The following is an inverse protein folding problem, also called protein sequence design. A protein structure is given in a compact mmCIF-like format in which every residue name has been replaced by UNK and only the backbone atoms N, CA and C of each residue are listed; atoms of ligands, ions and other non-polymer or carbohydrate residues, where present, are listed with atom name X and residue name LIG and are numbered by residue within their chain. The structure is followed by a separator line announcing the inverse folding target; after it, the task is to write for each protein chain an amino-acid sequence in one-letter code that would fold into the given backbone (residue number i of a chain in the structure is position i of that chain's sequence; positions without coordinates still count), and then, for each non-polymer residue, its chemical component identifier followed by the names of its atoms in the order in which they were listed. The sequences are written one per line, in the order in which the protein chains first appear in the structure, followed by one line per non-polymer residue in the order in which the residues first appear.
data_IF_447706211464
#
_entry.id   IF_447706211464
#
_cell.length_a   1.000
_cell.length_b   1.000
_cell.length_c   1.000
_cell.angle_alpha   90.00
_cell.angle_beta   90.00
_cell.angle_gamma   90.00
#
_symmetry.space_group_name_H-M   'P 1'
#
loop_
_entity.id
_entity.type
_entity.pdbx_description
1 polymer ?
#
# COMPACT_ATOMS: atom_id res chain seq x y z
N UNK A 1 -57.68 -3.94 32.53
CA UNK A 1 -56.43 -3.54 32.21
C UNK A 1 -55.58 -3.80 31.13
N UNK A 2 -56.09 -3.64 30.22
CA UNK A 2 -55.03 -4.19 28.93
C UNK A 2 -54.39 -3.28 28.36
N UNK A 3 -53.13 -3.98 27.78
CA UNK A 3 -51.66 -3.19 27.92
C UNK A 3 -51.48 -3.37 26.45
N UNK A 4 -51.30 -1.58 25.84
CA UNK A 4 -51.44 -2.19 24.43
C UNK A 4 -50.13 -2.58 23.95
N UNK A 5 -49.43 -3.87 23.21
CA UNK A 5 -48.87 -4.07 22.42
C UNK A 5 -48.09 -3.47 21.44
N UNK A 6 -47.07 -2.11 21.39
CA UNK A 6 -46.99 -1.23 20.49
C UNK A 6 -46.16 -2.18 19.44
N UNK A 7 -46.42 -2.83 18.39
CA UNK A 7 -45.64 -3.48 17.66
C UNK A 7 -44.69 -2.60 16.72
N UNK A 8 -43.48 -2.55 17.44
CA UNK A 8 -42.60 -1.62 16.68
C UNK A 8 -41.91 -2.55 15.29
N UNK A 9 -42.54 -1.92 14.22
CA UNK A 9 -42.09 -2.63 12.81
C UNK A 9 -41.01 -1.79 12.50
N UNK A 10 -39.28 -2.75 12.55
CA UNK A 10 -38.41 -2.62 12.21
C UNK A 10 -38.73 -2.42 10.63
N UNK A 11 -38.81 -1.33 10.38
CA UNK A 11 -38.10 -0.74 8.96
C UNK A 11 -36.93 -1.44 8.42
N UNK A 12 -36.54 -2.18 8.31
CA UNK A 12 -35.50 -2.81 7.61
C UNK A 12 -35.62 -1.99 6.01
N UNK A 13 -34.82 -0.55 5.92
CA UNK A 13 -34.80 -0.04 5.25
C UNK A 13 -32.72 -0.44 4.24
N UNK A 14 -33.40 -1.46 3.71
CA UNK A 14 -31.74 -2.21 3.37
C UNK A 14 -31.25 -0.27 2.64
N UNK A 15 -30.67 -0.33 2.79
CA UNK A 15 -29.74 0.94 2.57
C UNK A 15 -29.22 0.23 1.37
N UNK A 16 -29.06 0.66 -0.14
CA UNK A 16 -28.60 -0.42 -0.92
C UNK A 16 -27.37 0.26 -1.18
N UNK A 17 -25.97 -0.53 -0.39
CA UNK A 17 -24.88 0.07 -0.21
C UNK A 17 -24.51 0.35 -1.63
N UNK A 18 -24.40 1.43 -2.01
CA UNK A 18 -23.77 2.26 -3.71
C UNK A 18 -23.18 0.67 -3.86
N UNK A 19 -22.95 0.23 -4.99
CA UNK A 19 -22.54 -0.47 -5.23
C UNK A 19 -21.44 -0.15 -5.80
N UNK A 20 -20.08 -0.76 -5.14
CA UNK A 20 -18.59 -0.30 -6.41
C UNK A 20 -19.13 -0.26 -7.51
N UNK A 21 -18.36 0.46 -8.26
CA UNK A 21 -17.85 0.15 -9.70
C UNK A 21 -17.88 -0.66 -10.16
N UNK A 22 -18.36 -1.46 -11.28
CA UNK A 22 -18.26 -2.79 -11.81
C UNK A 22 -16.49 -3.07 -11.92
N UNK A 23 -16.12 -2.25 -11.95
CA UNK A 23 -14.60 -2.57 -12.53
C UNK A 23 -13.56 -2.79 -11.73
N UNK A 24 -14.58 -2.41 -9.78
CA UNK A 24 -13.91 -3.03 -9.18
C UNK A 24 -13.84 -4.70 -7.96
N UNK A 25 -15.33 -4.66 -8.95
CA UNK A 25 -15.85 -6.17 -9.07
C UNK A 25 -14.76 -6.92 -9.94
N UNK A 26 -14.65 -7.03 -10.74
CA UNK A 26 -13.91 -7.31 -12.12
C UNK A 26 -12.22 -7.30 -11.53
N UNK A 27 -11.79 -6.43 -11.24
CA UNK A 27 -10.27 -6.59 -10.06
C UNK A 27 -10.46 -7.76 -9.43
N UNK A 28 -11.09 -7.59 -8.57
CA UNK A 28 -11.03 -8.34 -7.14
C UNK A 28 -11.28 -9.83 -7.65
N UNK A 29 -11.60 -10.39 -8.94
CA UNK A 29 -11.97 -11.60 -9.79
C UNK A 29 -10.56 -12.11 -9.93
N UNK A 30 -9.42 -11.42 -10.27
CA UNK A 30 -7.79 -11.13 -10.52
C UNK A 30 -7.92 -12.28 -12.10
N UNK A 31 -9.44 -12.13 -12.98
CA UNK A 31 -9.38 -12.55 -13.99
C UNK A 31 -9.41 -11.60 -15.33
N UNK A 32 -7.99 -11.05 -15.85
CA UNK A 32 -8.09 -10.08 -16.71
C UNK A 32 -9.39 -9.97 -17.84
N UNK A 33 -9.89 -10.74 -18.42
CA UNK A 33 -10.57 -10.97 -19.03
C UNK A 33 -12.24 -9.90 -19.25
N UNK A 34 -12.65 -10.35 -17.81
CA UNK A 34 -13.44 -9.80 -16.78
C UNK A 34 -13.14 -8.29 -16.99
N UNK A 35 -12.13 -7.60 -17.08
CA UNK A 35 -11.95 -6.44 -16.21
C UNK A 35 -11.81 -5.85 -17.68
N UNK A 36 -11.04 -6.55 -19.01
CA UNK A 36 -11.03 -6.06 -20.00
C UNK A 36 -12.63 -6.08 -20.56
N UNK A 37 -13.53 -6.69 -20.60
CA UNK A 37 -14.66 -7.00 -20.80
C UNK A 37 -15.77 -5.33 -20.29
N UNK A 38 -15.16 -5.20 -18.73
CA UNK A 38 -15.96 -4.29 -18.27
C UNK A 38 -15.48 -2.73 -18.80
N UNK A 39 -14.18 -2.65 -18.75
CA UNK A 39 -13.22 -1.57 -19.58
C UNK A 39 -13.73 -1.17 -21.01
N UNK A 40 -14.40 -2.49 -21.87
CA UNK A 40 -14.99 -1.96 -23.03
C UNK A 40 -16.23 -1.47 -23.14
N UNK A 41 -16.99 -1.75 -21.65
CA UNK A 41 -18.03 -1.10 -21.54
C UNK A 41 -18.25 0.93 -21.45
N UNK A 42 -17.28 1.04 -20.95
CA UNK A 42 -16.87 2.78 -20.97
C UNK A 42 -16.54 2.57 -19.82
N UNK A 43 -16.46 2.16 -18.83
CA UNK A 43 -16.22 2.10 -17.18
C UNK A 43 -14.93 2.98 -17.02
N UNK A 44 -14.91 4.16 -16.02
CA UNK A 44 -13.86 5.01 -15.71
C UNK A 44 -12.97 3.89 -14.89
N UNK A 45 -11.13 3.85 -15.72
CA UNK A 45 -10.30 3.36 -15.32
C UNK A 45 -9.79 4.07 -14.09
N UNK A 46 -10.31 5.23 -13.55
CA UNK A 46 -9.61 5.88 -11.72
C UNK A 46 -11.13 5.66 -11.67
N UNK A 47 -11.91 5.21 -11.25
CA UNK A 47 -13.27 5.13 -10.88
C UNK A 47 -12.75 5.18 -9.19
N UNK A 48 -13.04 5.58 -8.32
CA UNK A 48 -13.16 5.58 -6.95
C UNK A 48 -14.05 4.87 -5.76
N UNK A 49 -12.89 4.18 -5.28
CA UNK A 49 -14.09 3.04 -4.10
C UNK A 49 -14.87 4.26 -3.15
N UNK A 50 -14.86 3.91 -1.92
CA UNK A 50 -15.71 4.86 -0.80
C UNK A 50 -13.94 5.48 0.15
N UNK A 51 -13.01 4.39 0.00
CA UNK A 51 -11.42 5.16 0.49
C UNK A 51 -10.54 5.47 -0.46
N UNK A 52 -11.41 5.96 -1.58
CA UNK A 52 -11.01 6.86 -2.51
C UNK A 52 -9.69 5.81 -3.84
N UNK A 53 -9.68 4.47 -3.15
CA UNK A 53 -8.80 3.97 -3.90
C UNK A 53 -9.19 4.46 -5.42
N UNK A 54 -8.37 3.68 -6.44
CA UNK A 54 -8.49 3.37 -7.74
C UNK A 54 -8.64 1.53 -7.98
N UNK A 55 -8.86 1.81 -8.75
CA UNK A 55 -8.36 -0.09 -9.55
C UNK A 55 -7.17 -0.45 -9.66
N UNK A 56 -6.17 0.66 -10.14
CA UNK A 56 -5.11 0.24 -10.23
C UNK A 56 -4.17 -0.43 -8.67
N UNK A 57 -4.92 1.08 -7.49
CA UNK A 57 -4.42 0.33 -6.30
C UNK A 57 -4.93 -0.97 -5.76
N UNK A 58 -6.53 -1.60 -6.12
CA UNK A 58 -7.02 -2.85 -5.70
C UNK A 58 -6.14 -3.85 -6.61
N UNK A 59 -5.24 -3.49 -7.45
CA UNK A 59 -4.91 -4.62 -8.67
C UNK A 59 -3.29 -4.55 -7.51
N UNK A 60 -2.71 -3.68 -7.33
CA UNK A 60 -1.24 -3.49 -6.69
C UNK A 60 -1.54 -4.16 -5.32
N UNK A 61 -2.12 -4.09 -4.64
CA UNK A 61 -2.68 -4.58 -3.20
C UNK A 61 -2.79 -6.35 -3.23
N UNK A 62 -3.59 -6.65 -4.60
CA UNK A 62 -3.76 -7.77 -5.13
C UNK A 62 -2.71 -8.13 -5.81
N UNK A 63 -1.38 -7.89 -5.66
CA UNK A 63 -0.49 -8.15 -6.70
C UNK A 63 -0.79 -8.78 -8.12
N UNK A 64 -1.50 -8.07 -8.75
CA UNK A 64 -1.88 -8.44 -9.67
C UNK A 64 -1.63 -8.31 -10.95
N UNK A 65 -0.26 -8.56 -11.60
CA UNK A 65 0.76 -7.85 -12.36
C UNK A 65 -0.15 -7.85 -14.16
N UNK A 66 -0.73 -8.69 -14.68
CA UNK A 66 -1.64 -8.63 -15.72
C UNK A 66 -2.63 -7.61 -15.73
N UNK A 67 -3.44 -7.72 -14.56
CA UNK A 67 -4.58 -6.66 -14.32
C UNK A 67 -3.97 -5.21 -14.31
N UNK A 68 -2.41 -4.92 -13.78
CA UNK A 68 -1.77 -3.55 -13.17
C UNK A 68 -1.60 -2.82 -14.80
N UNK A 69 -0.91 -3.98 -15.67
CA UNK A 69 -0.35 -4.04 -16.78
C UNK A 69 -1.51 -3.19 -18.17
N UNK A 70 -2.73 -3.55 -17.59
CA UNK A 70 -3.95 -3.40 -18.50
C UNK A 70 -4.20 -2.22 -17.97
N UNK A 71 -4.68 -1.89 -16.97
CA UNK A 71 -5.29 -0.71 -16.36
C UNK A 71 -4.23 0.52 -16.63
N UNK A 72 -2.92 0.57 -17.04
CA UNK A 72 -2.13 1.89 -17.37
C UNK A 72 -2.26 1.71 -18.34
N UNK A 73 -2.36 0.29 -19.24
CA UNK A 73 -2.24 0.49 -20.92
C UNK A 73 -3.24 1.28 -21.47
N UNK A 74 -4.90 1.38 -20.42
CA UNK A 74 -5.85 2.21 -20.41
C UNK A 74 -5.90 3.82 -19.88
N UNK A 75 -4.49 3.93 -19.93
CA UNK A 75 -4.26 5.37 -19.10
C UNK A 75 -4.70 6.04 -17.64
N UNK A 76 -4.83 4.39 -16.93
CA UNK A 76 -4.91 4.64 -15.27
C UNK A 76 -3.68 5.47 -14.58
N UNK A 77 -4.26 6.44 -13.74
CA UNK A 77 -3.19 7.58 -13.24
C UNK A 77 -2.52 6.81 -12.15
N UNK A 78 -1.40 6.42 -12.32
CA UNK A 78 -0.05 5.99 -11.71
C UNK A 78 -0.07 6.55 -10.52
N UNK A 79 -0.16 7.88 -10.18
CA UNK A 79 0.13 8.52 -9.07
C UNK A 79 -1.57 8.78 -8.28
N UNK A 80 -2.34 8.20 -8.77
CA UNK A 80 -3.84 8.28 -7.92
C UNK A 80 -3.50 7.24 -6.51
N UNK A 81 -4.30 8.94 -5.76
CA UNK A 81 -4.33 8.41 -4.11
C UNK A 81 -5.44 7.94 -3.48
N UNK A 82 -5.75 7.32 -2.54
CA UNK A 82 -6.48 6.95 -1.86
C UNK A 82 -6.47 8.03 -0.65
N UNK A 83 -7.63 7.58 0.63
CA UNK A 83 -8.11 8.48 1.25
C UNK A 83 -7.05 8.75 2.36
N UNK A 84 -6.40 8.05 2.33
CA UNK A 84 -4.93 8.25 3.17
C UNK A 84 -3.66 8.71 2.33
N UNK A 85 -3.68 8.90 1.24
CA UNK A 85 -3.05 9.39 0.45
C UNK A 85 -2.08 8.32 -0.26
N UNK A 86 -1.96 7.47 0.40
CA UNK A 86 -1.02 6.33 -0.25
C UNK A 86 -1.27 6.21 -1.86
N UNK A 87 -0.60 5.98 -2.52
CA UNK A 87 -0.46 5.73 -4.44
C UNK A 87 -0.55 4.14 -4.69
N UNK A 88 -0.45 3.67 -5.51
CA UNK A 88 -0.39 2.13 -6.36
C UNK A 88 0.51 1.67 -5.82
N UNK A 89 1.91 2.64 -5.98
CA UNK A 89 3.31 2.25 -5.61
C UNK A 89 3.35 1.81 -3.79
N UNK A 90 2.72 2.53 -3.19
CA UNK A 90 2.92 2.09 -1.47
C UNK A 90 1.90 0.93 -1.75
N UNK A 91 0.52 0.42 -2.21
CA UNK A 91 0.03 -0.59 -2.84
C UNK A 91 0.72 -2.12 -2.89
N UNK A 92 2.05 -1.85 -4.00
CA UNK A 92 3.20 -2.33 -4.25
C UNK A 92 3.52 -2.96 -3.51
N UNK A 93 4.14 -1.96 -2.95
CA UNK A 93 4.61 -2.03 -1.46
C UNK A 93 4.29 -2.91 -0.46
N UNK A 94 3.22 -3.05 -0.10
CA UNK A 94 2.45 -3.72 0.79
C UNK A 94 2.45 -4.84 0.67
N UNK A 95 1.90 -5.04 -1.08
CA UNK A 95 1.80 -6.71 -1.25
C UNK A 95 3.14 -7.44 -1.27
N UNK A 96 4.53 -6.44 -1.25
CA UNK A 96 5.61 -6.68 -1.87
C UNK A 96 5.81 -7.22 -3.32
N UNK A 97 5.08 -6.36 -4.16
CA UNK A 97 5.64 -7.13 -5.86
C UNK A 97 6.68 -6.39 -6.48
N UNK A 98 7.44 -7.14 -6.77
CA UNK A 98 8.60 -6.64 -7.32
C UNK A 98 8.10 -6.24 -9.19
N UNK A 99 7.34 -7.07 -9.66
CA UNK A 99 7.16 -6.78 -10.92
C UNK A 99 6.13 -5.66 -10.82
N UNK A 100 5.35 -5.35 -10.52
CA UNK A 100 4.21 -4.29 -10.33
C UNK A 100 4.83 -2.93 -9.69
N UNK A 101 5.72 -3.23 -8.75
CA UNK A 101 6.33 -2.02 -8.58
C UNK A 101 7.28 -1.17 -9.98
N UNK A 102 8.34 -2.18 -10.23
CA UNK A 102 8.89 -2.16 -11.42
C UNK A 102 8.60 -1.21 -12.50
N UNK A 103 6.86 -1.75 -12.94
CA UNK A 103 6.04 -1.12 -13.56
C UNK A 103 5.65 0.15 -13.55
N UNK A 104 5.15 0.18 -12.33
CA UNK A 104 4.80 1.84 -12.17
C UNK A 104 5.82 2.81 -12.14
N UNK A 105 7.28 1.94 -11.44
CA UNK A 105 8.29 3.47 -11.46
C UNK A 105 8.71 3.74 -13.11
N UNK A 106 8.36 2.69 -13.89
CA UNK A 106 8.41 2.77 -15.37
C UNK A 106 7.63 3.79 -16.30
N UNK A 107 6.66 3.80 -15.05
CA UNK A 107 4.98 5.09 -16.01
C UNK A 107 5.22 5.90 -15.09
N UNK A 108 6.18 6.05 -14.15
CA UNK A 108 6.51 7.66 -13.60
C UNK A 108 6.05 7.66 -12.22
N UNK A 109 5.97 6.41 -11.83
CA UNK A 109 5.65 6.75 -9.91
C UNK A 109 6.59 7.14 -9.51
N UNK A 110 6.92 8.22 -8.61
CA UNK A 110 7.52 8.73 -7.80
C UNK A 110 8.07 7.46 -6.85
N UNK A 111 9.60 7.11 -6.48
CA UNK A 111 10.17 6.75 -5.40
C UNK A 111 9.78 6.97 -4.22
N UNK A 112 10.13 7.86 -3.89
CA UNK A 112 10.35 8.35 -2.23
C UNK A 112 9.06 8.95 -2.14
N UNK A 113 7.63 8.70 -2.98
CA UNK A 113 6.55 9.51 -2.57
C UNK A 113 6.17 9.49 -1.14
N UNK A 114 5.65 10.38 -0.34
CA UNK A 114 5.61 10.45 0.70
C UNK A 114 4.19 11.80 1.28
N UNK A 115 3.60 12.41 -0.36
CA UNK A 115 2.44 12.97 0.10
C UNK A 115 1.54 12.06 1.00
N UNK A 116 1.64 11.80 1.75
CA UNK A 116 0.38 10.90 2.24
C UNK A 116 0.44 11.31 4.22
N UNK A 117 -0.67 11.05 4.61
CA UNK A 117 -1.27 11.43 5.87
C UNK A 117 0.01 11.34 6.77
N UNK A 118 1.03 10.42 6.92
CA UNK A 118 2.26 9.59 7.72
C UNK A 118 3.34 10.54 7.00
N UNK A 119 3.40 10.79 5.97
CA UNK A 119 4.57 10.97 5.60
C UNK A 119 5.77 9.75 5.21
N UNK A 120 4.61 8.42 4.76
CA UNK A 120 5.22 7.20 4.37
C UNK A 120 5.77 6.79 3.16
N UNK A 121 7.34 6.33 2.67
CA UNK A 121 7.48 6.68 1.82
C UNK A 121 6.83 4.58 1.55
N UNK A 122 6.89 4.25 -0.20
CA UNK A 122 7.09 2.63 -0.17
C UNK A 122 8.04 1.92 0.11
N UNK A 123 9.40 2.18 0.56
CA UNK A 123 10.62 1.49 0.98
C UNK A 123 10.11 1.64 2.57
N UNK A 124 9.50 2.47 3.61
CA UNK A 124 8.93 2.10 5.01
C UNK A 124 7.85 1.10 4.77
N UNK A 125 6.94 0.86 3.93
CA UNK A 125 5.84 -0.13 4.17
C UNK A 125 6.60 -1.42 3.53
N UNK A 126 7.55 -1.48 2.42
CA UNK A 126 8.06 -2.81 1.77
C UNK A 126 9.05 -3.26 3.44
N UNK A 127 9.31 -2.24 4.10
CA UNK A 127 10.50 -2.87 5.47
C UNK A 127 9.49 -3.24 6.60
N UNK A 128 8.27 -2.44 6.60
CA UNK A 128 7.40 -3.08 7.54
C UNK A 128 6.92 -4.21 7.34
N UNK A 129 6.40 -4.60 6.11
CA UNK A 129 5.68 -5.86 5.84
C UNK A 129 7.29 -7.31 5.21
N UNK A 130 8.55 -6.31 6.01
CA UNK A 130 9.13 -7.49 5.65
C UNK A 130 9.57 -8.21 4.19
N UNK A 131 9.31 -7.64 3.43
CA UNK A 131 8.92 -7.33 1.85
C UNK A 131 10.73 -7.52 1.50
N UNK A 132 11.80 -8.19 1.83
CA UNK A 132 13.19 -8.24 1.41
C UNK A 132 13.02 -7.69 0.20
N UNK A 133 12.75 -8.64 -1.15
CA UNK A 133 13.11 -8.51 -2.15
C UNK A 133 12.69 -7.13 -2.47
N UNK A 134 11.58 -6.75 -2.29
CA UNK A 134 11.29 -5.37 -2.94
C UNK A 134 12.24 -3.90 -1.85
N UNK A 135 12.38 -4.15 -0.92
CA UNK A 135 13.25 -3.28 -0.21
C UNK A 135 14.63 -3.49 -0.95
N UNK A 136 15.34 -4.22 -0.98
CA UNK A 136 16.55 -4.37 -2.19
C UNK A 136 16.53 -3.68 -3.62
N UNK A 137 15.09 -3.88 -4.12
CA UNK A 137 15.05 -3.34 -5.43
C UNK A 137 14.87 -1.83 -5.60
N UNK A 138 13.62 -1.56 -4.42
CA UNK A 138 13.50 -0.20 -3.80
C UNK A 138 14.52 1.07 -3.84
N UNK A 139 16.13 0.21 -2.44
CA UNK A 139 16.90 0.43 -2.57
C UNK A 139 18.19 0.25 -4.06
N UNK A 140 17.63 -0.11 -4.73
CA UNK A 140 18.92 -0.28 -5.93
C UNK A 140 18.22 0.72 -7.00
N UNK A 141 16.77 1.30 -6.69
CA UNK A 141 16.54 2.07 -7.81
C UNK A 141 16.85 3.52 -6.92
N UNK A 142 17.26 3.67 -6.09
CA UNK A 142 17.65 4.99 -5.41
C UNK A 142 16.80 5.25 -3.94
N UNK A 143 15.97 4.57 -3.52
CA UNK A 143 15.12 4.94 -2.37
C UNK A 143 15.91 5.77 -1.25
N UNK A 144 15.36 6.81 -0.72
CA UNK A 144 15.61 6.73 0.77
C UNK A 144 15.99 6.34 1.54
N UNK A 145 16.93 5.61 2.35
CA UNK A 145 16.83 4.51 3.58
C UNK A 145 16.72 5.88 4.52
N UNK A 146 17.27 6.86 4.51
CA UNK A 146 17.05 7.71 5.32
C UNK A 146 15.76 8.74 5.77
N UNK A 147 14.69 8.91 4.57
CA UNK A 147 13.94 9.17 5.15
C UNK A 147 13.17 9.02 6.47
N UNK A 148 12.63 10.55 6.87
CA UNK A 148 11.58 10.52 8.01
C UNK A 148 10.30 10.93 8.66
N UNK A 149 9.69 9.81 8.80
CA UNK A 149 7.76 10.58 8.24
C UNK A 149 7.74 11.47 9.56
N UNK A 150 6.66 11.96 9.29
CA UNK A 150 5.84 12.96 10.17
C UNK A 150 6.30 12.84 11.89
N UNK A 151 6.48 11.78 12.46
CA UNK A 151 7.24 11.36 14.10
C UNK A 151 8.66 11.14 14.08
N UNK A 152 9.19 11.58 12.83
CA UNK A 152 10.58 11.60 12.63
C UNK A 152 11.37 9.74 13.06
N UNK A 153 10.10 8.57 12.66
CA UNK A 153 10.38 7.50 12.62
C UNK A 153 11.27 7.62 11.09
N UNK A 154 12.15 6.88 10.76
CA UNK A 154 12.67 6.00 9.95
C UNK A 154 12.50 4.58 8.78
N UNK A 155 12.68 4.00 7.50
CA UNK A 155 12.41 2.59 7.44
C UNK A 155 13.03 1.84 8.49
N UNK A 156 14.26 2.14 8.89
CA UNK A 156 14.53 1.04 9.98
C UNK A 156 14.22 0.94 11.05
N UNK A 157 13.63 1.94 11.71
CA UNK A 157 13.02 1.99 12.90
C UNK A 157 11.80 1.06 12.90
N UNK A 158 11.13 1.45 11.65
CA UNK A 158 10.02 0.48 11.39
C UNK A 158 9.99 -0.67 12.01
N UNK A 159 10.88 -1.30 10.90
CA UNK A 159 11.47 -2.61 10.66
C UNK A 159 12.10 -3.09 12.32
N UNK A 160 12.81 -2.71 12.59
CA UNK A 160 12.68 -2.91 13.88
C UNK A 160 11.69 -2.87 15.09
N UNK A 161 10.98 -2.62 14.83
CA UNK A 161 9.14 -2.84 15.58
C UNK A 161 8.89 -3.38 15.60
N UNK A 162 8.77 -4.35 13.76
CA UNK A 162 8.27 -5.30 13.43
C UNK A 162 9.12 -7.10 13.85
N UNK A 163 10.17 -6.28 14.47
CA UNK A 163 11.36 -7.53 14.65
C UNK A 163 12.12 -8.03 13.26
N UNK A 164 11.84 -7.29 12.13
CA UNK A 164 12.52 -7.71 10.77
C UNK A 164 13.63 -7.25 10.48
N UNK A 165 14.69 -8.45 11.08
CA UNK A 165 16.13 -8.31 11.30
C UNK A 165 16.55 -8.38 9.61
N UNK A 166 16.33 -9.33 8.57
CA UNK A 166 16.98 -9.65 7.40
C UNK A 166 16.72 -7.62 6.55
N UNK A 167 15.54 -7.32 6.99
CA UNK A 167 15.02 -5.45 6.64
C UNK A 167 16.44 -4.75 7.39
N UNK A 168 16.61 -4.66 9.16
CA UNK A 168 17.34 -4.43 9.45
C UNK A 168 18.66 -4.32 8.92
N UNK A 169 19.23 -5.68 8.73
CA UNK A 169 20.07 -6.10 8.36
C UNK A 169 20.29 -5.19 6.80
N UNK A 170 19.61 -5.61 5.98
CA UNK A 170 19.70 -4.63 4.63
C UNK A 170 19.61 -2.66 4.83
N UNK A 171 18.83 -2.18 5.56
CA UNK A 171 18.91 -1.22 5.74
C UNK A 171 20.44 -0.59 6.04
N UNK A 172 20.95 -1.35 7.64
CA UNK A 172 22.31 -0.99 7.46
C UNK A 172 23.11 -1.16 6.60
N UNK A 173 23.39 -2.07 5.91
CA UNK A 173 24.60 -2.13 4.60
C UNK A 173 23.99 -0.69 3.78
N UNK A 174 22.53 -0.33 3.75
CA UNK A 174 22.72 1.18 3.26
C UNK A 174 22.81 2.18 4.01
N UNK A 175 23.46 2.12 4.61
CA UNK A 175 24.05 3.12 5.82
C UNK A 175 23.22 4.03 6.60
N UNK A 176 21.89 3.09 6.87
CA UNK A 176 20.71 3.40 7.96
C UNK A 176 21.32 3.11 9.17
N UNK A 177 21.26 4.75 10.09
CA UNK A 177 21.87 3.91 11.58
C UNK A 177 20.44 3.71 12.29
N UNK A 178 21.61 2.45 13.32
CA UNK A 178 20.44 2.27 14.53
C UNK A 178 19.91 3.44 15.34
N UNK A 179 18.50 3.39 15.32
CA UNK A 179 17.77 5.17 15.77
C UNK A 179 18.63 4.89 17.49
N UNK A 180 18.50 5.86 18.10
CA UNK A 180 19.21 5.75 19.66
C UNK A 180 18.08 5.60 20.69
N UNK A 181 18.17 4.74 21.51
CA UNK A 181 17.58 4.12 22.71
C UNK A 181 16.31 4.41 23.00
N UNK A 182 16.62 6.06 23.53
CA UNK A 182 15.82 7.10 23.86
C UNK A 182 14.67 7.19 22.86
N UNK A 183 14.91 6.52 21.43
CA UNK A 183 13.78 6.51 20.44
C UNK A 183 12.85 5.62 20.70
N UNK A 184 13.53 4.26 20.22
CA UNK A 184 13.36 2.74 20.21
C UNK A 184 12.89 2.15 21.76
N UNK A 185 13.47 2.18 22.42
CA UNK A 185 14.08 1.40 23.64
C UNK A 185 15.50 0.94 23.84
N UNK A 186 15.95 0.80 25.27
CA UNK A 186 17.23 -0.40 25.37
C UNK A 186 17.42 -1.53 24.68
N UNK A 187 16.31 -2.32 25.11
CA UNK A 187 16.76 -3.66 24.60
C UNK A 187 16.47 -3.64 22.25
N UNK A 188 15.49 -2.87 22.03
CA UNK A 188 15.77 -2.86 20.29
C UNK A 188 16.85 -1.92 19.96
N UNK A 189 17.10 -1.08 20.92
CA UNK A 189 18.76 -0.79 20.53
C UNK A 189 19.65 -1.56 20.70
N UNK A 190 19.66 -2.28 21.69
CA UNK A 190 20.64 -3.21 21.55
C UNK A 190 20.78 -4.62 20.88
N UNK A 191 19.25 -4.86 20.14
CA UNK A 191 19.02 -5.45 19.04
C UNK A 191 19.84 -5.01 17.41
N UNK A 192 19.26 -4.24 17.52
CA UNK A 192 19.69 -3.57 16.29
C UNK A 192 21.48 -3.12 16.25
N UNK A 193 22.16 -2.85 17.43
CA UNK A 193 23.49 -3.18 17.57
C UNK A 193 24.15 -4.30 17.24
N UNK A 194 23.37 -5.59 17.52
CA UNK A 194 24.26 -6.90 17.37
C UNK A 194 23.77 -7.53 15.80
N UNK A 195 23.06 -7.18 15.08
CA UNK A 195 22.88 -7.08 13.81
C UNK A 195 23.77 -6.63 13.11
N UNK A 196 24.83 -7.59 12.21
CA UNK A 196 25.78 -7.49 11.67
C UNK A 196 25.59 -7.65 10.23
N UNK A 197 26.04 -6.71 9.69
CA UNK A 197 26.29 -7.19 8.13
C UNK A 197 26.60 -8.76 7.33
#
# INVERSE_FOLDING_TARGET
MRGLLASVALIFTATVAAAESPLFDAVATGNTAVVEQVLATGADVDSRARDQATPLINAALGAQLAIAELLIGKEADVMARNSGGFTPLHAAAFSGSVPISKLLLHHGATLDDAANKAGVTPLMVAGEENHVALATFLLAEGADVGHAEVHGYTPITRAIWKGNSDIVRLFKRHGAPCPPASRIGEKEYAKCMEIHD
#
